data_IF_923442120960
#
_entry.id   IF_923442120960
#
_cell.length_a   1.000
_cell.length_b   1.000
_cell.length_c   1.000
_cell.angle_alpha   90.00
_cell.angle_beta   90.00
_cell.angle_gamma   90.00
#
_symmetry.space_group_name_H-M   'P 1'
#
loop_
_entity.id
_entity.type
_entity.pdbx_description
1 polymer ?
#
# COMPACT_ATOMS: atom_id res chain seq x y z
N UNK A 1 -19.48 -1.02 -3.38
CA UNK A 1 -18.30 -1.74 -3.27
C UNK A 1 -17.27 -0.93 -4.46
N UNK A 2 -17.74 -0.91 -5.48
CA UNK A 2 -16.96 -0.71 -6.96
C UNK A 2 -16.14 0.27 -6.32
N UNK A 3 -16.64 1.90 -5.55
CA UNK A 3 -15.88 3.02 -5.35
C UNK A 3 -14.82 2.93 -4.48
N UNK A 4 -15.35 2.08 -3.49
CA UNK A 4 -14.43 1.75 -2.39
C UNK A 4 -13.59 0.99 -2.63
N UNK A 5 -13.08 -0.10 -3.58
CA UNK A 5 -12.53 -0.73 -4.42
C UNK A 5 -11.33 0.36 -5.80
N UNK A 6 -12.05 1.08 -6.26
CA UNK A 6 -11.36 2.01 -6.64
C UNK A 6 -10.32 2.90 -5.97
N UNK A 7 -11.31 3.71 -4.75
CA UNK A 7 -10.65 4.48 -3.55
C UNK A 7 -9.06 3.83 -2.97
N UNK A 8 -9.20 2.28 -2.96
CA UNK A 8 -8.27 1.28 -2.30
C UNK A 8 -7.02 1.29 -3.08
N UNK A 9 -7.59 1.17 -4.99
CA UNK A 9 -6.54 1.26 -6.01
C UNK A 9 -5.40 2.23 -6.29
N UNK A 10 -6.84 3.81 -6.47
CA UNK A 10 -5.87 4.86 -6.19
C UNK A 10 -4.64 5.49 -5.23
N UNK A 11 -5.02 4.61 -4.25
CA UNK A 11 -4.65 5.66 -3.24
C UNK A 11 -3.20 4.12 -2.97
N UNK A 12 -2.95 3.06 -3.44
CA UNK A 12 -1.77 2.21 -3.91
C UNK A 12 -1.05 2.37 -4.93
N UNK A 13 -1.87 2.69 -5.93
CA UNK A 13 -0.82 3.79 -7.16
C UNK A 13 -0.18 4.73 -6.64
N UNK A 14 -0.25 5.87 -5.71
CA UNK A 14 -0.16 7.18 -5.49
C UNK A 14 1.71 6.27 -4.77
N UNK A 15 1.51 5.64 -4.10
CA UNK A 15 2.70 4.86 -3.43
C UNK A 15 3.55 4.21 -3.85
N UNK A 16 3.48 4.34 -5.27
CA UNK A 16 4.51 3.73 -6.39
C UNK A 16 5.77 5.15 -6.48
N UNK A 17 5.56 6.01 -6.01
CA UNK A 17 6.08 7.43 -6.38
C UNK A 17 7.26 7.18 -5.12
N UNK A 18 7.39 6.16 -3.92
CA UNK A 18 8.10 5.65 -3.16
C UNK A 18 8.94 5.23 -3.15
N UNK A 19 9.18 4.59 -4.74
CA UNK A 19 10.53 3.87 -5.18
C UNK A 19 11.51 4.66 -5.84
N UNK A 20 11.09 5.93 -6.73
CA UNK A 20 12.51 6.84 -7.24
C UNK A 20 12.56 7.54 -6.03
N UNK A 21 11.89 7.91 -4.65
CA UNK A 21 12.49 8.59 -3.41
C UNK A 21 13.34 7.66 -2.77
N UNK A 22 13.43 6.68 -2.89
CA UNK A 22 14.37 5.36 -2.04
C UNK A 22 15.45 5.05 -2.65
N UNK A 23 15.43 5.31 -4.04
CA UNK A 23 16.48 5.38 -4.83
C UNK A 23 17.58 6.56 -4.84
N UNK A 24 16.64 7.93 -5.00
CA UNK A 24 17.56 8.99 -4.68
C UNK A 24 18.33 9.00 -3.56
N UNK A 25 18.00 8.32 -2.39
CA UNK A 25 18.51 8.67 -0.76
C UNK A 25 19.28 7.09 -0.59
N UNK A 26 19.40 6.83 -1.73
CA UNK A 26 20.25 4.95 -1.22
C UNK A 26 21.67 5.33 -1.17
N UNK A 27 22.16 6.36 -2.18
CA UNK A 27 23.57 6.90 -2.56
C UNK A 27 24.26 7.65 -1.15
N UNK A 28 23.15 7.83 -0.77
CA UNK A 28 23.53 9.13 0.58
C UNK A 28 24.06 7.75 1.90
N UNK A 29 22.81 7.68 1.85
CA UNK A 29 22.91 6.22 2.87
C UNK A 29 23.93 5.27 3.08
N UNK A 30 24.24 4.65 1.76
CA UNK A 30 25.45 3.84 1.66
C UNK A 30 26.60 4.85 2.30
N UNK A 31 27.09 5.75 2.02
CA UNK A 31 28.01 6.80 1.69
C UNK A 31 28.37 7.12 3.75
N UNK A 32 26.75 7.34 4.51
CA UNK A 32 27.09 7.77 5.70
C UNK A 32 27.10 6.42 6.64
N UNK A 33 26.83 5.19 5.82
CA UNK A 33 27.55 3.69 6.77
C UNK A 33 28.58 3.83 6.67
N UNK A 34 29.23 3.58 5.00
CA UNK A 34 30.48 3.57 5.19
C UNK A 34 31.42 4.42 6.17
N UNK A 35 31.05 5.40 6.44
CA UNK A 35 31.41 6.23 7.23
C UNK A 35 31.21 5.86 9.32
N UNK A 36 30.57 4.82 9.28
CA UNK A 36 29.72 4.06 10.46
C UNK A 36 28.77 5.05 11.10
N UNK A 37 28.15 6.04 10.44
CA UNK A 37 27.16 7.09 11.07
C UNK A 37 25.86 6.25 12.26
N UNK A 38 25.55 5.33 10.78
CA UNK A 38 23.94 4.22 11.64
C UNK A 38 24.13 2.94 10.70
N UNK A 39 23.32 2.63 11.56
CA UNK A 39 23.12 0.79 10.83
C UNK A 39 21.97 1.16 10.27
N UNK A 40 21.80 0.08 9.26
CA UNK A 40 20.17 -0.18 8.08
C UNK A 40 19.56 -0.63 8.77
N UNK A 41 19.54 -0.87 10.00
CA UNK A 41 17.61 -1.25 10.67
C UNK A 41 17.77 -0.16 11.01
N UNK A 42 18.18 1.17 11.44
CA UNK A 42 17.70 2.58 11.68
C UNK A 42 17.13 3.00 10.81
N UNK A 43 17.83 2.97 9.52
CA UNK A 43 17.38 3.48 8.33
C UNK A 43 15.56 2.73 8.04
N UNK A 44 15.79 1.49 7.88
CA UNK A 44 14.32 1.28 7.85
C UNK A 44 13.43 1.77 8.47
N UNK A 45 13.33 1.68 9.79
CA UNK A 45 12.78 2.18 11.33
C UNK A 45 12.44 3.87 10.64
N UNK A 46 13.77 4.75 10.08
CA UNK A 46 13.26 6.17 10.24
C UNK A 46 12.65 6.10 8.94
N UNK A 47 12.76 5.71 7.47
CA UNK A 47 12.22 5.47 6.64
C UNK A 47 10.56 5.40 6.49
N UNK A 48 10.03 4.18 7.66
CA UNK A 48 8.71 3.75 8.20
C UNK A 48 8.06 4.71 8.66
N UNK A 49 8.93 5.30 9.51
CA UNK A 49 8.10 6.30 10.44
C UNK A 49 7.79 7.84 9.57
N UNK A 50 8.88 8.12 8.80
CA UNK A 50 8.68 9.03 7.86
C UNK A 50 7.20 9.45 7.36
N UNK A 51 6.65 7.91 6.83
CA UNK A 51 5.10 7.52 5.76
C UNK A 51 4.23 7.28 6.92
N UNK A 52 4.27 7.42 8.00
CA UNK A 52 3.10 7.06 8.80
C UNK A 52 2.53 8.45 9.05
N UNK A 53 3.29 9.57 9.01
CA UNK A 53 1.88 10.93 8.68
C UNK A 53 1.68 11.04 7.39
N UNK A 54 2.26 10.72 6.28
CA UNK A 54 2.50 10.91 5.21
C UNK A 54 0.73 10.25 4.50
N UNK A 55 0.96 8.84 4.62
CA UNK A 55 -0.33 7.66 4.65
C UNK A 55 -1.78 8.65 5.43
N UNK A 56 -1.18 8.57 6.82
CA UNK A 56 -2.62 9.47 7.45
C UNK A 56 -3.25 10.39 6.72
N UNK A 57 -2.51 12.04 6.22
CA UNK A 57 -2.67 12.99 5.91
C UNK A 57 -3.68 12.37 4.34
N UNK A 58 -3.01 11.91 3.37
CA UNK A 58 -3.12 11.48 2.42
C UNK A 58 -4.91 10.21 2.35
N UNK A 59 -5.15 9.62 3.68
CA UNK A 59 -6.16 9.33 3.79
C UNK A 59 -7.32 9.88 4.69
N UNK A 60 -6.78 10.88 5.51
CA UNK A 60 -7.54 11.70 5.97
C UNK A 60 -8.48 12.66 4.87
N UNK A 61 -7.50 13.02 3.73
CA UNK A 61 -8.18 14.18 2.74
C UNK A 61 -9.05 12.90 1.90
N UNK A 62 -8.27 11.85 0.95
CA UNK A 62 -9.21 11.46 0.05
C UNK A 62 -10.09 10.05 0.55
N UNK A 63 -9.75 9.69 1.37
CA UNK A 63 -11.06 8.54 2.12
C UNK A 63 -12.02 9.62 3.21
N UNK A 64 -11.94 10.31 3.83
CA UNK A 64 -13.20 11.15 4.26
C UNK A 64 -13.84 11.68 2.66
N UNK A 65 -13.05 12.03 2.06
CA UNK A 65 -13.98 12.70 0.72
C UNK A 65 -14.74 11.33 -0.28
N UNK A 66 -14.29 10.40 -0.39
CA UNK A 66 -15.05 9.58 -0.48
C UNK A 66 -15.76 8.76 0.04
N UNK A 67 -15.82 9.22 1.53
CA UNK A 67 -16.40 8.62 2.23
C UNK A 67 -18.32 9.08 2.51
N UNK A 68 -17.69 10.16 2.56
CA UNK A 68 -18.92 11.14 2.57
C UNK A 68 -19.89 11.13 0.51
N UNK A 69 -18.93 11.07 -0.16
CA UNK A 69 -19.50 10.85 -1.73
C UNK A 69 -20.29 9.89 -2.18
N UNK A 70 -19.50 8.72 -1.64
CA UNK A 70 -20.23 7.32 -1.57
C UNK A 70 -21.54 7.12 -1.10
N UNK A 71 -21.96 8.06 0.05
CA UNK A 71 -23.38 8.20 0.42
C UNK A 71 -22.85 6.63 2.23
N UNK A 72 -21.96 6.80 2.28
CA UNK A 72 -22.20 5.43 3.33
C UNK A 72 -22.99 5.40 4.75
N UNK A 73 -22.98 4.55 5.76
CA UNK A 73 -23.61 5.13 6.84
C UNK A 73 -23.30 6.01 7.74
N UNK A 74 -23.86 6.92 7.87
CA UNK A 74 -23.22 8.07 8.82
C UNK A 74 -23.34 7.35 10.12
N UNK A 75 -22.45 6.45 10.10
CA UNK A 75 -21.97 6.19 11.95
C UNK A 75 -20.89 6.58 11.97
N UNK A 76 -20.22 6.89 13.23
CA UNK A 76 -18.76 7.34 13.70
C UNK A 76 -17.95 6.20 13.47
N UNK A 77 -18.43 4.96 13.91
CA UNK A 77 -17.94 3.29 14.15
C UNK A 77 -17.48 3.42 12.79
N UNK A 78 -18.50 3.27 12.05
CA UNK A 78 -18.43 2.78 10.61
C UNK A 78 -16.95 3.44 9.68
N UNK A 79 -17.28 4.79 10.04
CA UNK A 79 -16.36 5.69 9.94
C UNK A 79 -14.56 5.43 9.96
N UNK A 80 -14.57 5.20 11.36
CA UNK A 80 -13.19 4.91 11.94
C UNK A 80 -13.06 3.47 11.28
N UNK A 81 -13.70 2.34 11.35
CA UNK A 81 -13.28 1.17 11.23
C UNK A 81 -12.62 1.21 9.26
N UNK A 82 -13.47 2.45 8.63
CA UNK A 82 -12.92 2.64 7.18
C UNK A 82 -11.95 2.95 6.55
N UNK A 83 -11.65 4.04 7.18
CA UNK A 83 -10.52 4.79 7.51
C UNK A 83 -9.15 4.06 8.44
N UNK A 84 -8.99 3.53 9.52
CA UNK A 84 -8.34 2.15 10.02
C UNK A 84 -8.12 1.02 8.54
N UNK A 85 -8.91 0.86 8.31
CA UNK A 85 -8.73 -0.59 7.09
C UNK A 85 -7.93 0.25 5.99
N UNK A 86 -8.53 1.63 5.02
CA UNK A 86 -7.58 2.37 4.75
C UNK A 86 -6.18 2.29 4.75
N UNK A 87 -6.01 2.19 6.51
CA UNK A 87 -4.81 2.58 6.64
C UNK A 87 -3.78 1.72 6.73
N UNK A 88 -4.34 0.30 7.46
CA UNK A 88 -3.65 -0.58 7.48
C UNK A 88 -3.18 -1.58 5.86
N UNK A 89 -4.09 -0.96 4.87
CA UNK A 89 -4.08 -1.64 3.77
C UNK A 89 -2.50 -0.98 2.93
N UNK A 90 -2.73 1.11 2.62
CA UNK A 90 -1.48 1.41 2.45
C UNK A 90 -0.36 1.26 3.27
N UNK A 91 -0.36 0.90 3.97
CA UNK A 91 0.83 1.22 5.26
C UNK A 91 1.52 -1.08 4.46
N UNK A 92 0.50 -1.60 4.24
CA UNK A 92 1.35 -2.61 3.05
C UNK A 92 1.77 -2.88 2.01
N UNK A 93 1.01 -1.74 1.23
CA UNK A 93 1.47 -0.95 0.09
C UNK A 93 2.90 -0.33 0.12
N UNK A 94 3.29 0.24 1.07
CA UNK A 94 4.53 1.00 1.53
C UNK A 94 5.19 0.22 1.54
N UNK A 95 5.10 -1.19 2.60
CA UNK A 95 6.00 -2.12 3.07
C UNK A 95 6.86 -2.82 1.76
N UNK A 96 5.86 -3.58 0.83
CA UNK A 96 5.87 -4.07 -0.66
C UNK A 96 7.16 -3.32 -1.50
N UNK A 97 6.21 -1.70 -1.90
CA UNK A 97 7.25 -1.21 -2.74
C UNK A 97 8.51 -0.75 -2.25
N UNK A 98 8.88 -0.77 -0.57
CA UNK A 98 9.86 -0.69 0.17
C UNK A 98 10.99 -1.45 0.15
N UNK A 99 9.98 -2.91 -0.23
CA UNK A 99 10.89 -4.17 -0.22
C UNK A 99 11.33 -4.12 -1.86
N UNK A 100 10.31 -3.60 -2.50
CA UNK A 100 11.34 -4.12 -4.35
C UNK A 100 11.95 -3.09 -4.46
N UNK A 101 11.75 -1.68 -4.08
CA UNK A 101 12.96 -0.64 -3.91
C UNK A 101 14.54 -1.34 -3.47
N UNK A 102 14.42 -2.35 -1.77
CA UNK A 102 15.77 -2.17 -1.58
C UNK A 102 16.06 -3.50 -2.42
N UNK A 103 15.35 -4.78 -2.85
CA UNK A 103 16.00 -5.72 -3.55
C UNK A 103 16.47 -5.71 -4.86
N UNK A 104 15.60 -4.47 -5.37
CA UNK A 104 16.52 -3.93 -7.25
C UNK A 104 17.14 -3.26 -6.92
N UNK A 105 17.99 -3.84 -8.27
CA UNK A 105 19.35 -2.62 -8.40
C UNK A 105 19.27 -1.60 -9.31
N UNK A 106 18.04 -1.48 -9.76
CA UNK A 106 17.93 -0.19 -10.54
C UNK A 106 16.40 0.31 -10.71
N UNK A 107 16.40 1.42 -10.87
CA UNK A 107 14.98 2.19 -10.87
C UNK A 107 13.99 1.36 -11.92
N UNK A 108 14.54 1.59 -13.45
CA UNK A 108 14.46 0.31 -14.31
C UNK A 108 14.04 -0.28 -14.28
N UNK A 109 14.23 -1.31 -13.93
CA UNK A 109 14.07 -2.57 -12.90
C UNK A 109 12.79 -2.69 -12.04
N UNK A 110 12.96 -2.24 -10.98
CA UNK A 110 12.16 -1.77 -10.01
C UNK A 110 10.72 -1.29 -10.01
N UNK A 111 10.79 -0.48 -11.62
CA UNK A 111 8.95 0.34 -11.65
C UNK A 111 8.21 -0.50 -12.28
N UNK A 112 8.92 -1.61 -13.62
CA UNK A 112 7.77 -2.56 -14.00
C UNK A 112 7.66 -3.48 -13.01
N UNK A 113 8.43 -4.09 -12.29
CA UNK A 113 7.87 -5.00 -11.22
C UNK A 113 6.86 -4.73 -10.11
N UNK A 114 7.46 -3.57 -10.11
CA UNK A 114 5.66 -3.07 -9.12
C UNK A 114 4.83 -2.76 -9.58
N UNK A 115 4.75 -2.29 -10.67
CA UNK A 115 3.39 -2.46 -11.18
C UNK A 115 2.97 -3.54 -11.30
N UNK A 116 3.95 -4.56 -11.86
CA UNK A 116 3.73 -5.90 -11.97
C UNK A 116 2.49 -6.32 -11.16
N UNK A 117 3.32 -6.04 -9.61
CA UNK A 117 2.95 -6.85 -8.06
C UNK A 117 1.88 -6.29 -8.36
N UNK A 118 1.51 -4.55 -8.42
CA UNK A 118 -0.02 -3.79 -7.88
C UNK A 118 -0.58 -4.43 -9.27
N UNK A 119 -0.66 -4.91 -9.99
CA UNK A 119 -1.48 -5.46 -11.12
C UNK A 119 -2.09 -6.81 -10.60
N UNK A 120 -0.99 -7.61 -10.03
CA UNK A 120 -1.56 -8.98 -9.67
C UNK A 120 -1.79 -8.63 -8.36
N UNK A 121 -1.52 -7.98 -7.42
CA UNK A 121 -2.46 -7.58 -5.85
C UNK A 121 -3.89 -7.14 -5.95
N UNK A 122 -4.09 -6.00 -7.34
CA UNK A 122 -5.23 -5.58 -7.85
C UNK A 122 -6.49 -6.59 -8.50
N UNK A 123 -5.64 -7.46 -9.16
CA UNK A 123 -6.27 -8.79 -10.11
C UNK A 123 -7.25 -9.69 -8.94
N UNK A 124 -6.16 -9.98 -8.18
CA UNK A 124 -6.49 -11.05 -6.99
C UNK A 124 -7.86 -10.66 -5.80
N UNK A 125 -7.82 -9.19 -5.86
CA UNK A 125 -8.49 -8.33 -4.59
C UNK A 125 -9.91 -9.52 -4.69
N UNK A 126 -9.98 -9.84 -5.67
CA UNK A 126 -12.02 -10.49 -5.44
C UNK A 126 -12.44 -9.46 -6.00
N UNK A 127 -12.63 -8.16 -6.42
CA UNK A 127 -13.55 -6.65 -6.92
C UNK A 127 -13.37 -7.61 -8.20
N UNK A 128 -12.09 -7.43 -8.88
CA UNK A 128 -12.25 -8.14 -10.70
C UNK A 128 -12.69 -9.35 -11.12
N UNK A 129 -11.95 -10.45 -10.45
CA UNK A 129 -12.22 -11.86 -10.24
C UNK A 129 -13.16 -11.73 -9.09
N UNK A 130 -14.44 -12.84 -9.14
CA UNK A 130 -15.11 -13.28 -8.34
C UNK A 130 -14.72 -14.51 -7.67
N UNK A 131 -14.71 -14.59 -6.25
CA UNK A 131 -13.72 -15.69 -5.59
C UNK A 131 -14.12 -17.09 -6.09
N UNK A 132 -15.40 -17.29 -6.83
CA UNK A 132 -15.47 -18.34 -7.56
C UNK A 132 -15.08 -18.65 -8.45
N UNK A 133 -14.20 -18.14 -9.06
CA UNK A 133 -13.81 -18.45 -10.54
C UNK A 133 -12.38 -18.72 -10.42
N UNK A 134 -12.08 -17.87 -8.75
CA UNK A 134 -10.38 -17.94 -8.70
C UNK A 134 -9.60 -19.76 -8.26
N UNK A 135 -8.80 -20.44 -8.61
CA UNK A 135 -8.70 -21.43 -8.87
C UNK A 135 -7.72 -21.91 -7.51
N UNK A 136 -8.37 -22.96 -7.08
CA UNK A 136 -8.02 -22.74 -5.67
C UNK A 136 -6.31 -23.19 -5.13
N UNK A 137 -5.19 -23.09 -6.03
CA UNK A 137 -4.23 -22.68 -5.90
C UNK A 137 -3.42 -21.18 -5.92
N UNK A 138 -4.47 -20.87 -5.85
CA UNK A 138 -4.01 -18.98 -6.35
C UNK A 138 -5.09 -18.58 -4.21
N UNK A 139 -5.96 -19.46 -4.01
CA UNK A 139 -6.64 -18.80 -3.00
C UNK A 139 -6.15 -18.07 -1.49
N UNK A 140 -4.62 -18.63 -1.89
CA UNK A 140 -3.42 -18.27 -0.69
C UNK A 140 -3.72 -16.63 -1.02
N UNK A 141 -3.27 -16.26 -2.49
CA UNK A 141 -3.06 -14.50 -2.21
C UNK A 141 -4.30 -13.43 -2.07
N UNK A 142 -5.50 -14.00 -2.23
CA UNK A 142 -6.72 -13.39 -1.68
C UNK A 142 -6.40 -13.22 -0.18
N UNK A 143 -5.94 -14.16 0.42
CA UNK A 143 -6.25 -13.88 1.98
C UNK A 143 -4.43 -13.38 2.39
N UNK A 144 -3.83 -13.22 1.53
CA UNK A 144 -2.69 -12.30 1.81
C UNK A 144 -2.90 -10.82 1.12
N UNK A 145 -3.85 -10.41 0.08
CA UNK A 145 -4.23 -9.28 -0.51
C UNK A 145 -4.71 -8.41 0.91
N UNK A 146 -4.07 -7.01 0.94
CA UNK A 146 -4.64 -6.54 2.02
C UNK A 146 -6.20 -5.68 2.16
N UNK A 147 -6.20 -5.56 0.29
CA UNK A 147 -7.70 -5.32 -0.42
C UNK A 147 -8.99 -6.23 0.40
N UNK A 148 -8.62 -7.19 0.64
CA UNK A 148 -9.99 -8.38 0.85
C UNK A 148 -10.30 -8.10 2.12
N UNK A 149 -9.23 -7.65 3.10
CA UNK A 149 -9.76 -7.42 4.98
C UNK A 149 -10.60 -6.08 4.95
N UNK A 150 -10.81 -5.02 4.04
CA UNK A 150 -11.58 -4.28 4.10
C UNK A 150 -12.84 -4.44 3.66
N UNK A 151 -13.08 -5.57 2.83
CA UNK A 151 -14.49 -6.56 2.47
C UNK A 151 -15.35 -7.20 3.19
N UNK A 152 -14.01 -7.61 4.38
CA UNK A 152 -14.59 -8.84 5.18
C UNK A 152 -15.60 -8.57 6.45
N UNK A 153 -15.45 -6.77 6.59
CA UNK A 153 -16.00 -6.20 8.01
C UNK A 153 -17.69 -5.22 7.47
N UNK A 154 -17.91 -5.29 6.24
CA UNK A 154 -19.16 -5.11 5.69
C UNK A 154 -20.15 -6.30 5.81
N UNK A 155 -20.21 -6.91 6.49
CA UNK A 155 -21.38 -8.34 6.42
C UNK A 155 -21.72 -7.60 8.11
#
# INVERSE_FOLDING_TARGET
MGLAYTTVDTLSVAKFALIPSIFATRYVVYKQRGANFYRTSSFVVASSVKEIPLVVMEILLFGTLTYWMCGFVASVQSYLIYQLLLFVVNMAYVAVFFFIASVCPNINVANPISLLVLLFLATFSGYLITKGSTPAYLSWVYWHSPHVWGSMLSL
#
